data_IF_465555733263
#
_entry.id   IF_465555733263
#
_cell.length_a   1.000
_cell.length_b   1.000
_cell.length_c   1.000
_cell.angle_alpha   90.00
_cell.angle_beta   90.00
_cell.angle_gamma   90.00
#
_symmetry.space_group_name_H-M   'P 1'
#
loop_
_entity.id
_entity.type
_entity.pdbx_description
1 polymer ?
#
# COMPACT_ATOMS: atom_id res chain seq x y z
N UNK A 1 -8.79 16.85 4.70
CA UNK A 1 -7.68 15.70 5.13
C UNK A 1 -8.26 14.79 6.61
N UNK A 2 -7.77 15.32 7.69
CA UNK A 2 -8.13 14.24 9.36
C UNK A 2 -9.89 14.23 9.02
N UNK A 3 -10.26 14.41 8.86
CA UNK A 3 -12.14 13.82 7.99
C UNK A 3 -11.98 12.18 7.75
N UNK A 4 -11.52 12.65 6.41
CA UNK A 4 -11.36 11.75 5.84
C UNK A 4 -10.47 10.10 5.86
N UNK A 5 -9.30 10.53 6.57
CA UNK A 5 -9.12 9.44 7.87
C UNK A 5 -9.37 8.78 8.92
N UNK A 6 -10.20 9.82 9.06
CA UNK A 6 -11.10 9.11 10.08
C UNK A 6 -12.07 8.35 9.59
N UNK A 7 -12.77 8.61 8.82
CA UNK A 7 -13.61 7.93 8.02
C UNK A 7 -13.01 6.36 7.71
N UNK A 8 -12.02 6.60 6.65
CA UNK A 8 -11.02 5.51 6.21
C UNK A 8 -10.74 4.41 7.14
N UNK A 9 -10.68 5.03 8.75
CA UNK A 9 -10.22 3.78 9.51
C UNK A 9 -11.29 3.29 10.06
N UNK A 10 -12.99 3.54 10.00
CA UNK A 10 -14.03 2.78 10.31
C UNK A 10 -14.66 1.61 9.30
N UNK A 11 -13.63 1.50 8.47
CA UNK A 11 -14.13 0.58 7.10
C UNK A 11 -13.13 -0.96 7.97
N UNK A 12 -12.42 -0.81 9.22
CA UNK A 12 -12.95 -1.91 10.27
C UNK A 12 -14.08 -2.48 10.63
N UNK A 13 -14.50 -1.45 10.80
CA UNK A 13 -15.51 -1.78 12.35
C UNK A 13 -16.65 -2.19 10.94
N UNK A 14 -16.69 -1.53 10.15
CA UNK A 14 -17.58 -2.02 8.74
C UNK A 14 -17.63 -3.28 8.32
N UNK A 15 -16.00 -3.40 7.89
CA UNK A 15 -15.82 -5.32 7.49
C UNK A 15 -16.06 -5.78 8.25
N UNK A 16 -16.04 -5.93 9.53
CA UNK A 16 -16.47 -6.44 10.37
C UNK A 16 -17.64 -7.13 10.78
N UNK A 17 -18.69 -5.71 10.67
CA UNK A 17 -20.33 -6.06 11.09
C UNK A 17 -20.71 -6.65 9.47
N UNK A 18 -20.27 -6.37 8.36
CA UNK A 18 -20.40 -6.91 7.48
C UNK A 18 -20.05 -8.41 7.27
N UNK A 19 -18.63 -8.89 7.86
CA UNK A 19 -18.70 -10.22 7.89
C UNK A 19 -19.48 -11.10 8.79
N UNK A 20 -19.78 -10.18 9.70
CA UNK A 20 -20.75 -10.76 10.66
C UNK A 20 -22.16 -10.88 10.34
N UNK A 21 -22.73 -9.74 9.51
CA UNK A 21 -23.80 -9.81 8.81
C UNK A 21 -24.21 -10.67 7.73
N UNK A 22 -23.37 -11.31 6.80
CA UNK A 22 -23.43 -11.74 5.43
C UNK A 22 -22.59 -13.16 5.75
N UNK A 23 -21.08 -12.84 6.35
CA UNK A 23 -20.54 -14.41 6.85
C UNK A 23 -20.85 -15.23 7.90
N UNK A 24 -22.09 -14.56 9.02
CA UNK A 24 -22.39 -15.48 10.04
C UNK A 24 -21.12 -15.53 10.77
N UNK A 25 -19.71 -15.11 10.63
CA UNK A 25 -18.59 -15.48 11.08
C UNK A 25 -18.96 -14.91 12.92
N UNK A 26 -18.67 -15.34 13.58
CA UNK A 26 -18.62 -15.31 15.17
C UNK A 26 -17.06 -14.76 15.49
N UNK A 27 -16.98 -13.85 15.92
CA UNK A 27 -15.86 -13.14 16.19
C UNK A 27 -15.67 -12.82 17.92
N UNK A 28 -14.50 -12.94 18.56
CA UNK A 28 -14.71 -13.28 19.74
C UNK A 28 -14.50 -11.36 20.19
N UNK A 29 -14.77 -11.42 21.72
CA UNK A 29 -14.85 -9.93 22.45
C UNK A 29 -13.57 -9.11 22.08
N UNK A 30 -12.44 -9.82 22.51
CA UNK A 30 -10.99 -9.76 22.07
C UNK A 30 -10.96 -8.99 20.99
N UNK A 31 -11.35 -9.45 20.35
CA UNK A 31 -11.40 -8.61 18.65
C UNK A 31 -12.01 -7.37 18.36
N UNK A 32 -13.51 -7.44 18.69
CA UNK A 32 -14.26 -6.38 19.06
C UNK A 32 -13.53 -5.01 19.46
N UNK A 33 -12.74 -5.26 20.87
CA UNK A 33 -12.79 -4.55 21.65
C UNK A 33 -11.30 -3.87 21.09
N UNK A 34 -10.36 -4.87 20.74
CA UNK A 34 -9.03 -4.74 19.13
C UNK A 34 -9.62 -3.71 18.72
N UNK A 35 -10.10 -3.94 17.77
CA UNK A 35 -11.15 -2.93 16.36
C UNK A 35 -11.19 -1.28 16.91
N UNK A 36 -12.50 -1.59 18.44
CA UNK A 36 -12.57 -0.23 18.87
C UNK A 36 -11.21 0.57 19.00
N UNK A 37 -10.50 -0.44 20.03
CA UNK A 37 -9.31 -0.01 20.20
C UNK A 37 -8.15 0.96 19.28
N UNK A 38 -8.23 0.38 17.87
CA UNK A 38 -7.87 0.96 17.07
C UNK A 38 -8.57 1.90 16.59
N UNK A 39 -9.92 1.93 16.44
CA UNK A 39 -10.60 3.02 15.69
C UNK A 39 -10.39 4.17 16.83
N UNK A 40 -10.06 3.49 17.82
CA UNK A 40 -10.22 5.26 18.89
C UNK A 40 -8.76 5.88 18.59
N UNK A 41 -7.86 4.74 18.66
CA UNK A 41 -6.28 5.31 18.25
C UNK A 41 -6.01 6.23 17.03
N UNK A 42 -6.80 5.34 15.88
CA UNK A 42 -6.71 6.52 15.43
C UNK A 42 -7.38 8.06 14.83
N UNK A 43 -8.50 7.95 15.68
CA UNK A 43 -9.65 9.26 15.93
C UNK A 43 -8.68 10.41 16.94
N UNK A 44 -8.02 9.77 17.92
CA UNK A 44 -6.94 10.51 18.61
C UNK A 44 -6.19 11.36 18.17
N UNK A 45 -4.76 10.36 17.35
CA UNK A 45 -4.04 10.73 16.65
C UNK A 45 -4.55 11.58 15.33
N UNK A 46 -5.28 11.56 14.79
CA UNK A 46 -6.49 12.31 13.40
C UNK A 46 -6.58 13.78 14.71
N UNK A 47 -7.12 14.00 15.62
CA UNK A 47 -7.15 15.00 16.06
C UNK A 47 -6.45 15.62 16.36
N UNK A 48 -5.33 15.14 17.29
CA UNK A 48 -4.16 15.75 17.75
C UNK A 48 -3.52 16.37 16.34
N UNK A 49 -3.17 15.61 15.23
CA UNK A 49 -2.72 16.24 14.22
C UNK A 49 -3.61 17.38 13.41
N UNK A 50 -4.78 17.57 13.75
CA UNK A 50 -5.50 18.47 13.16
C UNK A 50 -5.45 19.77 13.63
N UNK A 51 -4.60 20.67 12.79
CA UNK A 51 -4.83 22.44 13.15
C UNK A 51 -6.12 23.04 13.35
N UNK A 52 -6.73 23.74 13.85
CA UNK A 52 -7.91 24.48 14.11
C UNK A 52 -7.87 25.47 13.38
N UNK A 53 -8.69 25.46 12.00
CA UNK A 53 -8.77 26.59 10.84
C UNK A 53 -9.77 27.65 11.65
N UNK A 54 -9.25 28.57 11.47
CA UNK A 54 -10.47 29.77 11.97
C UNK A 54 -11.27 29.76 11.58
N UNK A 55 -12.91 30.09 11.86
CA UNK A 55 -13.75 29.98 11.42
C UNK A 55 -14.32 31.12 10.51
N UNK A 56 -14.86 30.98 9.20
CA UNK A 56 -14.97 31.60 8.42
C UNK A 56 -17.03 32.21 8.60
N UNK A 57 -16.83 33.19 7.97
CA UNK A 57 -18.44 33.87 8.51
C UNK A 57 -19.79 33.25 8.18
N UNK A 58 -20.29 33.74 8.43
CA UNK A 58 -22.01 32.97 8.80
C UNK A 58 -22.79 33.23 7.72
N UNK A 59 -22.66 33.61 6.41
CA UNK A 59 -23.72 33.76 5.27
C UNK A 59 -23.80 32.47 4.47
N UNK A 60 -22.65 31.16 4.40
CA UNK A 60 -22.49 30.33 3.38
C UNK A 60 -22.87 29.25 4.04
N UNK A 61 -23.62 29.41 5.32
CA UNK A 61 -23.88 28.20 6.21
C UNK A 61 -24.45 27.45 5.80
N UNK A 62 -25.67 26.73 4.38
CA UNK A 62 -26.18 25.98 3.87
C UNK A 62 -25.66 25.66 2.41
N UNK A 63 -24.87 26.33 2.46
CA UNK A 63 -24.11 25.45 0.83
C UNK A 63 -22.88 24.65 1.18
N UNK A 64 -22.31 25.38 2.16
CA UNK A 64 -21.32 24.53 2.51
C UNK A 64 -21.51 23.53 3.52
N UNK A 65 -22.68 23.16 4.00
CA UNK A 65 -23.51 22.16 5.08
C UNK A 65 -24.16 20.84 3.96
N UNK A 66 -24.59 21.56 2.72
CA UNK A 66 -25.04 20.63 1.47
C UNK A 66 -23.73 19.85 0.99
N UNK A 67 -22.47 20.50 0.57
CA UNK A 67 -21.16 19.77 0.32
C UNK A 67 -20.54 19.09 1.38
N UNK A 68 -20.35 19.30 2.51
CA UNK A 68 -19.94 18.54 3.66
C UNK A 68 -20.73 17.71 4.12
N UNK A 69 -22.14 17.67 3.88
CA UNK A 69 -22.92 16.11 4.03
C UNK A 69 -22.73 15.26 2.88
N UNK A 70 -22.61 16.22 1.45
CA UNK A 70 -22.43 15.28 0.60
C UNK A 70 -21.09 14.49 0.46
N UNK A 71 -19.92 15.31 1.09
CA UNK A 71 -18.67 14.85 1.07
C UNK A 71 -19.10 13.27 1.87
N UNK A 72 -19.69 13.68 3.43
CA UNK A 72 -20.02 12.69 4.00
C UNK A 72 -20.65 11.37 4.08
N UNK A 73 -21.41 11.79 3.20
CA UNK A 73 -22.16 10.49 2.10
C UNK A 73 -21.52 9.57 1.48
N UNK A 74 -20.83 10.69 0.65
CA UNK A 74 -20.12 9.25 -0.51
C UNK A 74 -19.27 8.46 0.01
N UNK A 75 -18.34 9.64 1.33
CA UNK A 75 -17.26 8.54 2.05
C UNK A 75 -17.76 7.89 3.17
N UNK A 76 -19.31 7.56 3.19
CA UNK A 76 -19.80 6.27 4.11
C UNK A 76 -20.11 5.19 3.51
N UNK A 77 -20.93 5.74 2.21
CA UNK A 77 -20.62 4.52 0.67
C UNK A 77 -19.50 3.84 0.51
N UNK A 78 -19.12 5.06 0.29
CA UNK A 78 -16.81 4.52 0.19
C UNK A 78 -17.11 3.22 0.75
N UNK A 79 -17.14 3.23 2.19
CA UNK A 79 -16.63 2.48 3.53
C UNK A 79 -17.40 0.93 3.18
N UNK A 80 -18.56 1.26 2.99
CA UNK A 80 -19.71 0.13 2.94
C UNK A 80 -19.57 -0.90 1.86
N UNK A 81 -19.02 -0.62 0.27
CA UNK A 81 -18.32 -1.02 -0.43
C UNK A 81 -16.98 -1.49 -0.54
N UNK A 82 -16.16 -1.01 0.23
CA UNK A 82 -15.16 -1.32 0.81
C UNK A 82 -15.22 -3.01 1.51
N UNK A 83 -16.14 -2.58 2.23
CA UNK A 83 -15.81 -3.77 3.18
C UNK A 83 -16.72 -4.86 2.13
N UNK A 84 -17.36 -4.88 1.24
CA UNK A 84 -18.24 -5.52 0.34
C UNK A 84 -17.10 -6.05 -0.52
N UNK A 85 -16.48 -5.70 -0.85
CA UNK A 85 -15.39 -5.79 -1.65
C UNK A 85 -14.18 -6.95 -1.18
N UNK A 86 -13.79 -6.65 0.16
CA UNK A 86 -12.67 -7.23 0.74
C UNK A 86 -13.71 -8.90 1.29
N UNK A 87 -15.23 -9.03 1.89
CA UNK A 87 -15.74 -10.16 1.42
C UNK A 87 -15.65 -11.25 0.04
N UNK A 88 -15.78 -9.84 -0.84
CA UNK A 88 -15.91 -10.77 -2.09
C UNK A 88 -14.86 -11.42 -2.26
N UNK A 89 -13.91 -10.55 -1.88
CA UNK A 89 -12.56 -11.13 -2.39
C UNK A 89 -11.67 -12.43 -1.51
N UNK A 90 -12.44 -12.70 -0.21
CA UNK A 90 -12.04 -13.99 0.74
C UNK A 90 -12.88 -14.77 -0.10
N UNK A 91 -14.00 -14.66 -0.01
CA UNK A 91 -14.80 -15.76 -1.14
C UNK A 91 -14.41 -16.02 -2.47
N UNK A 92 -13.86 -15.05 -3.27
CA UNK A 92 -13.29 -15.47 -4.28
C UNK A 92 -12.05 -16.54 -4.36
N UNK A 93 -11.43 -15.76 -3.25
CA UNK A 93 -9.97 -16.92 -3.12
C UNK A 93 -10.09 -18.07 -2.09
N UNK A 94 -11.06 -17.77 -1.56
CA UNK A 94 -11.58 -19.25 -0.81
C UNK A 94 -12.05 -20.15 -1.89
N UNK A 95 -12.81 -19.78 -3.25
CA UNK A 95 -13.17 -20.86 -4.36
C UNK A 95 -12.15 -21.31 -4.71
N UNK A 96 -11.64 -20.18 -5.55
CA UNK A 96 -10.31 -20.21 -6.79
C UNK A 96 -8.86 -20.45 -6.21
N UNK A 97 -8.79 -19.93 -5.23
CA UNK A 97 -6.96 -20.23 -4.39
C UNK A 97 -6.91 -21.37 -3.94
N UNK A 98 -7.67 -22.62 -4.24
CA UNK A 98 -6.46 -23.58 -3.81
C UNK A 98 -6.07 -24.65 -4.59
N UNK A 99 -5.91 -23.82 -6.08
CA UNK A 99 -4.94 -24.76 -6.95
C UNK A 99 -3.35 -24.79 -6.74
N UNK A 100 -2.66 -24.60 -6.03
CA UNK A 100 -1.59 -24.63 -5.09
C UNK A 100 -1.73 -25.56 -3.99
N UNK A 101 -1.81 -26.92 -3.48
CA UNK A 101 -1.35 -27.94 -3.04
C UNK A 101 -0.46 -28.84 -4.20
N UNK A 102 0.55 -28.98 -4.05
CA UNK A 102 1.34 -30.08 -4.54
C UNK A 102 1.11 -31.13 -3.71
N UNK A 103 0.27 -31.99 -4.57
CA UNK A 103 -0.29 -33.38 -4.40
C UNK A 103 0.87 -34.03 -3.99
N UNK A 104 1.55 -34.54 -3.08
CA UNK A 104 2.03 -35.32 -2.43
C UNK A 104 0.97 -36.53 -2.22
N UNK A 105 0.70 -36.94 -3.45
CA UNK A 105 -0.49 -38.03 -3.74
C UNK A 105 0.69 -39.16 -2.72
N UNK A 106 -0.53 -39.84 -2.11
CA UNK A 106 -0.29 -41.42 -1.59
C UNK A 106 1.22 -41.81 -0.97
N UNK A 107 1.18 -42.03 0.33
CA UNK A 107 1.45 -42.93 0.59
C UNK A 107 0.38 -44.38 0.50
N UNK A 108 1.70 -45.52 0.09
CA UNK A 108 1.33 -46.76 -0.29
C UNK A 108 1.16 -47.39 1.54
N UNK A 109 0.03 -48.32 1.77
CA UNK A 109 -0.07 -49.11 3.12
C UNK A 109 0.83 -50.10 2.97
N UNK A 110 1.39 -50.25 3.65
CA UNK A 110 2.35 -51.66 4.07
C UNK A 110 4.10 -51.29 3.92
N UNK A 111 4.70 -51.75 4.79
CA UNK A 111 5.87 -52.85 5.43
C UNK A 111 6.92 -53.02 4.18
N UNK A 112 7.56 -52.24 4.08
CA UNK A 112 8.81 -53.50 3.39
C UNK A 112 9.89 -52.63 3.85
N UNK A 113 11.01 -53.13 4.46
CA UNK A 113 12.43 -51.90 5.10
C UNK A 113 12.94 -51.78 3.77
N UNK A 114 13.68 -50.75 3.99
CA UNK A 114 14.61 -49.63 2.82
C UNK A 114 15.39 -49.42 3.21
N UNK A 115 16.89 -49.50 2.95
CA UNK A 115 18.52 -49.32 3.43
C UNK A 115 18.02 -47.99 3.24
N UNK A 116 19.95 -47.28 3.96
CA UNK A 116 19.48 -45.86 3.66
C UNK A 116 20.68 -45.81 2.31
N UNK A 117 20.73 -45.47 0.97
CA UNK A 117 21.20 -44.57 0.52
C UNK A 117 21.02 -43.73 -0.16
N UNK A 118 22.19 -42.61 -0.50
CA UNK A 118 22.33 -41.46 -1.28
C UNK A 118 21.68 -40.93 -2.03
N UNK A 119 21.08 -40.01 -2.22
CA UNK A 119 21.27 -38.80 -3.77
C UNK A 119 20.52 -39.30 -5.17
N UNK A 120 19.35 -38.87 -4.73
CA UNK A 120 18.44 -38.53 -6.35
C UNK A 120 17.39 -37.39 -6.30
N UNK A 121 18.06 -36.65 -7.06
CA UNK A 121 17.77 -35.15 -7.33
C UNK A 121 15.71 -35.54 -7.61
N UNK A 122 15.68 -34.71 -7.09
CA UNK A 122 14.03 -34.16 -6.49
C UNK A 122 13.70 -33.72 -7.78
N UNK A 123 13.52 -34.22 -9.51
CA UNK A 123 12.83 -33.59 -10.19
C UNK A 123 11.18 -33.02 -10.09
N UNK A 124 11.08 -31.89 -9.21
CA UNK A 124 9.93 -31.23 -8.93
C UNK A 124 9.08 -30.83 -10.64
N UNK A 125 8.15 -31.52 -10.71
CA UNK A 125 7.06 -31.39 -12.01
C UNK A 125 6.73 -29.58 -11.39
N UNK A 126 7.54 -28.81 -11.91
CA UNK A 126 7.25 -27.56 -12.19
C UNK A 126 6.04 -27.36 -12.66
N UNK A 127 4.98 -27.08 -11.82
CA UNK A 127 3.34 -26.30 -12.27
C UNK A 127 3.64 -25.00 -13.04
N UNK A 128 3.64 -24.67 -14.62
CA UNK A 128 4.34 -23.73 -14.99
C UNK A 128 3.12 -22.43 -14.66
N UNK A 129 2.22 -22.73 -13.97
CA UNK A 129 0.75 -21.48 -13.89
C UNK A 129 1.40 -20.96 -12.85
N UNK A 130 0.61 -19.33 -13.54
CA UNK A 130 0.88 -18.23 -12.58
C UNK A 130 0.25 -18.29 -11.36
N UNK A 131 1.35 -17.77 -10.29
CA UNK A 131 0.26 -18.14 -8.84
C UNK A 131 -0.77 -17.19 -8.45
N UNK A 132 -1.72 -17.30 -8.03
CA UNK A 132 -3.00 -16.81 -8.38
C UNK A 132 -3.32 -15.39 -7.38
N UNK A 133 -1.81 -14.94 -6.72
CA UNK A 133 -1.60 -13.38 -6.48
C UNK A 133 -1.53 -12.33 -7.98
N UNK A 134 -1.22 -12.99 -8.78
CA UNK A 134 -0.53 -12.56 -9.77
C UNK A 134 -1.46 -12.31 -11.01
N UNK A 135 -2.62 -13.46 -10.98
CA UNK A 135 -3.54 -13.01 -12.14
C UNK A 135 -4.83 -12.25 -11.35
N UNK A 136 -5.05 -12.10 -9.99
CA UNK A 136 -5.59 -11.12 -9.26
C UNK A 136 -4.95 -9.99 -9.47
N UNK A 137 -3.74 -9.47 -9.20
CA UNK A 137 -3.35 -8.26 -9.29
C UNK A 137 -3.49 -7.88 -11.04
N UNK A 138 -3.35 -8.66 -12.16
CA UNK A 138 -3.65 -8.42 -13.65
C UNK A 138 -5.10 -7.86 -13.37
N UNK A 139 -5.94 -8.91 -13.49
CA UNK A 139 -7.39 -8.32 -13.34
C UNK A 139 -7.40 -6.72 -12.30
N UNK A 140 -7.31 -6.99 -11.34
CA UNK A 140 -7.89 -5.66 -10.41
C UNK A 140 -6.95 -4.66 -11.28
N UNK A 141 -5.99 -4.51 -12.31
CA UNK A 141 -5.41 -3.44 -12.55
C UNK A 141 -6.65 -2.90 -14.47
N UNK A 142 -6.01 -4.06 -14.78
CA UNK A 142 -6.49 -4.21 -16.13
C UNK A 142 -8.27 -3.85 -16.07
N UNK A 143 -9.24 -4.41 -15.05
CA UNK A 143 -10.63 -4.15 -15.73
C UNK A 143 -10.48 -2.51 -14.81
N UNK A 144 -10.04 -1.93 -13.86
CA UNK A 144 -9.88 -0.54 -13.78
C UNK A 144 -9.33 0.60 -14.92
N UNK A 145 -8.49 -0.21 -15.87
CA UNK A 145 -8.26 0.86 -16.90
C UNK A 145 -9.16 1.51 -18.04
N UNK A 146 -10.20 0.75 -18.18
CA UNK A 146 -11.32 1.25 -18.54
C UNK A 146 -12.25 2.76 -18.16
N UNK A 147 -12.37 2.44 -16.29
CA UNK A 147 -12.69 3.63 -16.11
C UNK A 147 -11.93 4.92 -16.14
N UNK A 148 -10.88 4.91 -16.46
CA UNK A 148 -9.63 6.12 -16.58
C UNK A 148 -10.49 6.25 -17.83
N UNK A 149 -10.45 6.35 -18.55
CA UNK A 149 -11.25 6.52 -19.60
C UNK A 149 -12.54 7.87 -19.47
N UNK A 150 -13.63 7.84 -18.46
CA UNK A 150 -14.30 8.56 -18.10
C UNK A 150 -13.39 9.39 -17.20
N UNK A 151 -12.25 9.38 -16.50
CA UNK A 151 -11.56 10.34 -16.01
C UNK A 151 -10.71 11.09 -16.95
N UNK A 152 -10.68 10.81 -18.15
CA UNK A 152 -9.31 11.64 -18.94
C UNK A 152 -8.98 13.26 -18.56
N UNK A 153 -10.13 13.76 -18.75
CA UNK A 153 -10.66 15.26 -19.09
C UNK A 153 -9.56 15.97 -18.02
N UNK A 154 -10.09 15.39 -16.55
CA UNK A 154 -9.01 15.55 -15.26
C UNK A 154 -8.18 15.40 -14.92
N UNK A 155 -7.31 13.87 -16.09
CA UNK A 155 -6.15 13.25 -15.68
C UNK A 155 -5.50 14.72 -16.95
N UNK A 156 -5.86 14.67 -17.91
CA UNK A 156 -5.12 16.00 -18.87
C UNK A 156 -4.82 17.20 -18.14
N UNK A 157 -5.54 17.74 -17.55
CA UNK A 157 -5.70 19.02 -16.58
C UNK A 157 -4.64 18.81 -15.85
N UNK A 158 -4.47 18.09 -14.69
CA UNK A 158 -3.56 17.82 -13.77
C UNK A 158 -2.15 17.35 -14.17
N UNK A 159 -1.88 16.50 -15.62
CA UNK A 159 -1.00 16.39 -16.46
C UNK A 159 -0.13 17.62 -16.46
N UNK A 160 -1.15 18.36 -16.94
CA UNK A 160 -0.73 20.04 -17.98
C UNK A 160 0.07 20.78 -16.45
N UNK A 161 -0.98 20.67 -15.67
CA UNK A 161 -0.01 21.22 -14.50
C UNK A 161 1.22 20.75 -13.68
N UNK A 162 1.09 19.81 -13.59
CA UNK A 162 2.35 18.87 -13.08
C UNK A 162 3.79 18.94 -14.34
N UNK A 163 3.38 19.34 -15.96
CA UNK A 163 4.42 19.41 -16.70
C UNK A 163 4.95 21.21 -16.44
N UNK A 164 4.05 21.81 -16.51
CA UNK A 164 3.96 23.16 -15.71
C UNK A 164 5.12 23.46 -14.70
N UNK A 165 5.26 22.34 -13.98
CA UNK A 165 6.12 22.46 -12.88
C UNK A 165 7.46 22.92 -13.22
N UNK A 166 8.35 23.72 -12.01
CA UNK A 166 9.67 24.42 -12.56
C UNK A 166 10.88 23.27 -12.51
N UNK A 167 11.51 23.59 -13.80
CA UNK A 167 12.90 22.36 -14.21
C UNK A 167 13.35 21.81 -12.71
N UNK A 168 13.72 21.16 -12.59
CA UNK A 168 14.96 20.73 -11.64
C UNK A 168 16.71 20.29 -12.75
N UNK A 169 17.24 21.00 -12.91
CA UNK A 169 18.85 20.76 -13.36
C UNK A 169 19.38 19.96 -12.35
N UNK A 170 18.93 18.63 -13.20
CA UNK A 170 20.01 17.64 -12.37
C UNK A 170 21.52 16.95 -13.38
N UNK A 171 22.57 17.63 -13.19
CA UNK A 171 23.72 17.78 -13.52
C UNK A 171 24.44 16.37 -13.20
N UNK A 172 24.21 15.22 -14.40
CA UNK A 172 24.71 14.13 -13.75
C UNK A 172 26.25 14.24 -14.42
N UNK A 173 27.76 13.73 -13.57
CA UNK A 173 28.43 13.73 -14.48
C UNK A 173 28.83 12.39 -14.86
N UNK A 174 28.45 12.51 -16.39
CA UNK A 174 28.74 11.18 -16.69
C UNK A 174 30.21 10.74 -17.63
N UNK A 175 30.96 9.85 -17.19
CA UNK A 175 32.09 9.61 -17.96
C UNK A 175 31.77 8.22 -19.04
N UNK A 176 31.93 8.56 -20.20
CA UNK A 176 32.44 7.40 -21.09
C UNK A 176 33.23 6.92 -21.56
N UNK A 177 33.67 5.80 -21.52
CA UNK A 177 35.34 5.33 -22.37
C UNK A 177 35.01 6.07 -24.00
N UNK A 178 35.85 6.43 -24.36
CA UNK A 178 36.47 7.37 -25.41
C UNK A 178 36.67 6.27 -26.43
N UNK A 179 36.03 6.13 -27.69
CA UNK A 179 36.36 5.41 -28.40
C UNK A 179 36.91 6.66 -29.61
N UNK A 180 38.10 5.99 -30.06
CA UNK A 180 38.66 6.64 -30.73
C UNK A 180 37.98 6.83 -32.78
N UNK A 181 38.04 8.04 -33.28
CA UNK A 181 38.40 7.96 -34.37
C UNK A 181 36.85 8.48 -35.38
N UNK A 182 36.81 9.18 -36.61
CA UNK A 182 37.77 10.50 -37.04
C UNK A 182 37.08 11.30 -38.40
N UNK A 183 36.64 12.51 -38.08
CA UNK A 183 36.65 13.43 -39.22
C UNK A 183 34.86 14.84 -39.45
N UNK A 184 35.13 15.55 -39.29
CA UNK A 184 35.91 16.79 -40.27
C UNK A 184 35.40 18.31 -39.69
N UNK A 185 35.89 18.97 -39.75
CA UNK A 185 36.03 20.65 -39.25
C UNK A 185 35.42 21.41 -40.38
N UNK A 186 33.73 22.37 -39.69
CA UNK A 186 33.68 23.75 -40.20
C UNK A 186 33.60 24.50 -39.05
N UNK A 187 34.37 25.14 -38.23
CA UNK A 187 34.44 26.29 -37.41
C UNK A 187 35.21 27.75 -37.74
N UNK A 188 35.02 28.45 -38.13
CA UNK A 188 36.32 29.33 -39.19
C UNK A 188 36.44 30.60 -37.41
N UNK A 189 37.63 30.24 -37.30
CA UNK A 189 38.78 30.65 -36.24
C UNK A 189 38.58 32.25 -36.29
N UNK A 190 38.51 33.26 -35.22
CA UNK A 190 39.20 34.48 -35.27
C UNK A 190 40.24 33.94 -33.90
N UNK A 191 41.74 34.44 -34.41
CA UNK A 191 42.49 33.99 -33.43
C UNK A 191 43.19 35.29 -32.65
N UNK A 192 43.59 34.98 -31.21
CA UNK A 192 44.63 35.73 -30.61
C UNK A 192 45.08 34.91 -29.26
N UNK A 193 45.86 34.60 -29.06
CA UNK A 193 47.21 34.24 -28.62
C UNK A 193 47.20 34.06 -27.06
N UNK A 194 47.70 32.69 -26.79
CA UNK A 194 48.59 32.56 -25.71
C UNK A 194 48.46 31.29 -25.05
N UNK A 195 50.10 30.40 -24.77
CA UNK A 195 49.73 28.82 -24.71
C UNK A 195 50.13 28.45 -22.83
N UNK A 196 49.35 26.93 -22.97
CA UNK A 196 49.43 26.02 -22.08
C UNK A 196 48.61 26.28 -20.67
N UNK A 197 47.93 25.16 -20.02
CA UNK A 197 48.81 23.91 -20.32
C UNK A 197 47.71 22.74 -20.61
N UNK A 198 47.68 21.61 -21.64
CA UNK A 198 46.14 20.67 -21.76
C UNK A 198 45.07 21.07 -20.71
N UNK A 199 44.12 21.41 -21.44
CA UNK A 199 42.63 21.32 -20.92
C UNK A 199 42.64 19.76 -20.50
N UNK A 200 41.75 19.62 -19.44
CA UNK A 200 41.70 18.46 -18.95
C UNK A 200 40.39 18.00 -20.08
N UNK A 201 39.96 16.75 -20.52
CA UNK A 201 38.73 16.82 -21.64
C UNK A 201 37.59 17.17 -20.84
N UNK A 202 36.61 17.98 -21.43
CA UNK A 202 35.19 18.47 -20.71
C UNK A 202 34.60 17.38 -20.51
N UNK A 203 34.74 17.70 -18.95
CA UNK A 203 33.19 16.82 -18.42
C UNK A 203 32.23 17.23 -19.16
N UNK A 204 31.89 16.54 -19.75
CA UNK A 204 30.64 16.76 -20.71
C UNK A 204 29.39 16.05 -19.41
N UNK A 205 29.00 17.22 -18.66
CA UNK A 205 28.05 16.97 -17.92
C UNK A 205 26.56 16.69 -18.73
N UNK A 206 25.82 15.51 -18.65
CA UNK A 206 24.71 15.69 -19.19
C UNK A 206 23.47 16.74 -18.05
N UNK A 207 23.10 17.70 -18.89
CA UNK A 207 22.06 18.52 -18.17
C UNK A 207 20.50 18.10 -18.13
N UNK A 208 20.21 16.98 -17.87
CA UNK A 208 18.01 16.52 -18.01
C UNK A 208 17.89 17.58 -17.23
N UNK A 209 17.03 18.39 -18.09
CA UNK A 209 15.99 18.94 -17.53
C UNK A 209 14.60 18.48 -17.09
N UNK A 210 14.46 17.92 -16.21
CA UNK A 210 13.24 17.44 -15.52
C UNK A 210 12.18 18.41 -14.69
N UNK A 211 11.08 18.49 -14.89
CA UNK A 211 10.02 19.60 -14.69
C UNK A 211 10.14 18.31 -12.96
N UNK A 212 10.23 18.94 -12.07
CA UNK A 212 10.74 18.48 -10.74
C UNK A 212 9.59 17.47 -9.88
N UNK A 213 8.08 17.99 -10.46
CA UNK A 213 7.67 16.86 -10.02
C UNK A 213 7.55 15.66 -10.28
N UNK A 214 8.15 15.48 -11.48
CA UNK A 214 8.29 13.72 -11.91
C UNK A 214 8.50 13.02 -11.18
N UNK A 215 10.14 13.45 -10.09
CA UNK A 215 10.32 12.55 -9.73
C UNK A 215 9.91 11.81 -8.60
N UNK A 216 9.22 13.31 -7.91
CA UNK A 216 7.96 13.01 -6.58
C UNK A 216 7.01 11.92 -7.33
N UNK A 217 6.46 12.53 -8.43
CA UNK A 217 5.45 11.35 -8.92
C UNK A 217 5.65 9.96 -8.97
N UNK A 218 6.92 9.80 -9.54
CA UNK A 218 7.45 8.62 -9.75
C UNK A 218 7.77 7.40 -8.54
N UNK A 219 8.54 8.20 -7.74
CA UNK A 219 8.28 7.59 -6.46
C UNK A 219 7.27 7.21 -5.66
N UNK A 220 6.47 8.05 -5.66
CA UNK A 220 4.93 8.11 -5.02
C UNK A 220 4.59 6.67 -5.30
N UNK A 221 4.39 6.44 -6.48
CA UNK A 221 4.00 5.32 -7.71
C UNK A 221 4.82 4.56 -7.18
N UNK A 222 5.63 4.07 -7.40
CA UNK A 222 6.72 3.35 -6.95
C UNK A 222 6.49 2.72 -5.45
N UNK A 223 6.21 3.46 -4.63
CA UNK A 223 5.96 3.22 -3.39
C UNK A 223 4.34 2.40 -3.50
N UNK A 224 3.56 3.56 -4.22
CA UNK A 224 2.26 2.49 -4.04
C UNK A 224 2.35 1.77 -4.59
N UNK A 225 2.88 1.32 -5.72
CA UNK A 225 2.93 0.01 -6.42
C UNK A 225 3.51 -1.30 -5.31
N UNK A 226 4.93 -1.50 -4.86
CA UNK A 226 4.96 -2.20 -4.12
C UNK A 226 4.25 -2.23 -2.75
N UNK A 227 3.58 -1.16 -2.32
CA UNK A 227 2.70 -1.69 -1.47
C UNK A 227 1.35 -2.27 -1.78
N UNK A 228 1.05 -2.00 -2.88
CA UNK A 228 -0.40 -3.02 -3.45
C UNK A 228 -0.16 -4.04 -3.48
N UNK A 229 1.45 -4.52 -4.16
CA UNK A 229 1.26 -5.61 -4.61
C UNK A 229 1.72 -6.85 -3.12
N UNK A 230 2.52 -6.05 -2.35
CA UNK A 230 2.40 -7.15 -0.83
C UNK A 230 1.63 -6.80 -0.68
N UNK A 231 0.22 -5.87 -0.47
CA UNK A 231 -1.13 -5.97 0.39
C UNK A 231 -1.92 -7.18 -0.44
N UNK A 232 -1.74 -7.24 -1.78
CA UNK A 232 -2.56 -8.19 -2.99
C UNK A 232 -1.54 -9.96 -2.73
N UNK A 233 -0.41 -9.81 -2.23
CA UNK A 233 -0.01 -11.42 -2.05
C UNK A 233 -0.56 -11.49 -0.53
N UNK A 234 -0.42 -10.83 0.51
CA UNK A 234 -1.37 -10.91 1.84
C UNK A 234 -2.28 -11.59 1.68
N UNK A 235 -3.38 -10.60 0.75
CA UNK A 235 -4.78 -11.16 0.47
C UNK A 235 -5.14 -12.22 0.80
N UNK A 236 -4.06 -13.45 -0.48
CA UNK A 236 -4.29 -15.01 -0.52
C UNK A 236 -4.17 -15.65 0.42
N UNK A 237 -3.36 -15.30 1.52
CA UNK A 237 -2.88 -15.82 2.72
C UNK A 237 -3.55 -15.27 4.27
N UNK A 238 -4.35 -14.40 3.91
CA UNK A 238 -5.33 -13.67 5.43
C UNK A 238 -6.09 -13.36 5.09
N UNK A 239 -6.77 -13.30 5.58
CA UNK A 239 -8.57 -12.97 5.91
C UNK A 239 -8.68 -11.18 5.22
N UNK A 240 -9.67 -10.70 5.27
CA UNK A 240 -9.65 -9.48 4.67
C UNK A 240 -9.81 -8.76 5.32
N UNK A 241 -9.89 -9.04 6.66
CA UNK A 241 -10.43 -8.26 7.82
C UNK A 241 -8.90 -7.67 8.27
N UNK A 242 -8.21 -8.77 8.14
CA UNK A 242 -6.33 -8.51 8.58
C UNK A 242 -5.70 -7.62 7.80
N UNK A 243 -6.38 -7.77 6.16
CA UNK A 243 -5.50 -7.01 5.19
C UNK A 243 -6.22 -5.36 5.68
N UNK A 244 -7.16 -5.11 5.93
CA UNK A 244 -7.89 -3.84 6.18
C UNK A 244 -7.47 -3.30 7.35
N UNK A 245 -7.09 -3.97 8.35
CA UNK A 245 -6.25 -3.57 9.61
C UNK A 245 -4.89 -3.23 9.17
N UNK A 246 -4.02 -4.06 8.63
CA UNK A 246 -2.54 -3.40 7.94
C UNK A 246 -2.75 -2.48 7.14
N UNK A 247 -3.45 -2.39 6.14
CA UNK A 247 -4.17 -0.79 5.22
C UNK A 247 -4.23 0.00 6.60
N UNK A 248 -5.01 0.22 7.70
CA UNK A 248 -5.55 1.07 8.73
C UNK A 248 -3.53 1.68 9.38
N UNK A 249 -2.66 -0.01 10.21
CA UNK A 249 -1.74 0.49 10.30
C UNK A 249 -0.60 1.01 9.82
N UNK A 250 -0.28 0.74 8.44
CA UNK A 250 0.21 1.46 7.42
C UNK A 250 -0.35 3.38 7.54
N UNK A 251 -1.33 3.46 7.24
CA UNK A 251 -1.73 4.68 7.44
C UNK A 251 -1.14 5.42 8.38
N UNK A 252 -1.57 4.83 9.82
CA UNK A 252 -1.41 5.31 10.91
C UNK A 252 0.12 5.55 11.36
N UNK A 253 1.30 4.86 10.78
CA UNK A 253 2.54 4.77 10.85
C UNK A 253 3.17 5.82 10.11
N UNK A 254 2.79 6.02 8.70
CA UNK A 254 3.77 7.35 7.98
C UNK A 254 2.45 8.60 8.24
N UNK A 255 1.30 8.68 9.26
CA UNK A 255 1.27 9.60 9.81
C UNK A 255 1.88 10.20 11.17
N UNK A 256 1.98 9.29 11.44
CA UNK A 256 3.00 9.28 12.83
C UNK A 256 4.24 9.87 12.21
N UNK A 257 4.98 9.10 11.22
CA UNK A 257 6.16 9.80 10.48
C UNK A 257 6.35 11.15 10.46
N UNK A 258 5.25 11.43 9.92
CA UNK A 258 5.17 12.30 8.88
C UNK A 258 5.38 13.49 10.33
N UNK A 259 4.18 13.45 11.38
CA UNK A 259 3.93 14.41 12.45
C UNK A 259 5.60 14.47 13.11
N UNK A 260 6.28 13.57 13.40
CA UNK A 260 7.32 13.23 13.68
C UNK A 260 8.77 14.04 12.84
N UNK A 261 8.22 13.98 11.73
CA UNK A 261 9.44 14.56 10.87
C UNK A 261 9.02 16.12 10.45
N UNK A 262 8.20 16.42 10.25
CA UNK A 262 7.38 17.52 10.40
C UNK A 262 7.52 18.53 11.99
N UNK A 263 7.92 18.57 12.53
CA UNK A 263 8.07 19.24 14.08
C UNK A 263 7.00 20.34 14.41
N UNK A 264 5.46 19.84 14.05
CA UNK A 264 4.20 20.53 14.45
C UNK A 264 4.36 20.79 16.36
N UNK A 265 3.79 21.41 16.48
CA UNK A 265 3.30 22.12 18.05
C UNK A 265 1.97 20.94 18.35
N UNK A 266 1.88 19.52 17.95
CA UNK A 266 1.17 18.67 18.75
C UNK A 266 1.47 18.26 19.81
N UNK A 267 0.37 18.19 20.44
CA UNK A 267 0.06 17.72 21.85
C UNK A 267 0.84 16.24 21.77
N UNK A 268 2.21 16.26 22.50
CA UNK A 268 3.15 15.32 21.89
C UNK A 268 2.37 14.09 22.90
N UNK A 269 1.87 14.11 24.14
CA UNK A 269 1.19 13.24 24.88
C UNK A 269 -0.26 12.40 24.04
N UNK A 270 -1.03 13.64 23.07
CA UNK A 270 -2.45 13.01 22.60
C UNK A 270 -1.76 11.89 21.68
N UNK A 271 -1.04 12.28 21.28
CA UNK A 271 0.26 11.68 19.72
C UNK A 271 0.78 10.09 19.79
N UNK A 272 1.01 10.54 20.83
CA UNK A 272 2.12 8.81 21.79
C UNK A 272 0.90 7.99 22.03
N UNK A 273 -0.33 8.54 22.31
CA UNK A 273 -1.29 7.60 22.77
C UNK A 273 -2.13 7.46 21.98
N UNK A 274 -2.41 8.10 20.98
CA UNK A 274 -2.87 7.11 19.96
C UNK A 274 -2.34 6.31 19.07
N UNK A 275 -1.05 6.29 19.41
CA UNK A 275 -0.20 5.88 18.50
C UNK A 275 0.12 4.27 19.86
N UNK A 276 0.20 4.55 20.61
CA UNK A 276 0.07 3.14 21.52
C UNK A 276 -0.87 1.73 21.10
N UNK A 277 -2.52 3.25 21.52
CA UNK A 277 -3.61 2.69 21.05
C UNK A 277 -3.15 1.65 20.00
N UNK A 278 -3.48 1.66 18.84
CA UNK A 278 -3.09 1.64 17.76
C UNK A 278 -2.38 0.19 17.33
N UNK A 279 -1.34 0.50 18.22
CA UNK A 279 -0.38 -1.10 18.16
C UNK A 279 -0.71 -2.16 19.37
N UNK A 280 -1.13 -1.77 20.33
CA UNK A 280 -2.08 -2.28 21.42
C UNK A 280 -3.17 -3.03 20.96
N UNK A 281 -4.32 -2.37 20.29
CA UNK A 281 -5.33 -2.78 19.26
C UNK A 281 -5.08 -3.80 18.31
N UNK A 282 -3.75 -3.70 17.64
CA UNK A 282 -3.22 -4.29 16.38
C UNK A 282 -2.98 -5.66 17.26
N UNK A 283 -2.00 -5.65 18.14
CA UNK A 283 -1.81 -6.86 19.17
C UNK A 283 -2.44 -7.69 19.44
N UNK A 284 -3.82 -6.88 20.18
CA UNK A 284 -4.89 -7.42 20.37
C UNK A 284 -5.46 -8.30 19.89
N UNK A 285 -5.84 -7.65 18.84
CA UNK A 285 -6.51 -8.51 17.58
C UNK A 285 -5.51 -9.81 17.27
N UNK A 286 -4.31 -9.87 16.60
CA UNK A 286 -3.48 -10.76 16.37
C UNK A 286 -3.81 -11.93 17.74
N UNK A 287 -3.17 -11.44 19.01
CA UNK A 287 -3.42 -12.78 19.85
C UNK A 287 -5.13 -13.34 20.21
N UNK A 288 -5.80 -12.30 20.13
CA UNK A 288 -7.93 -12.55 19.78
C UNK A 288 -7.51 -14.17 18.81
N UNK A 289 -7.00 -13.90 17.90
CA UNK A 289 -7.13 -14.80 16.62
C UNK A 289 -6.44 -16.29 16.98
N UNK A 290 -6.08 -15.98 17.85
CA UNK A 290 -4.42 -17.44 18.15
C UNK A 290 -5.24 -18.23 19.59
N UNK A 291 -6.20 -17.69 20.17
CA UNK A 291 -7.28 -18.23 20.93
C UNK A 291 -7.68 -19.18 20.97
N UNK A 292 -8.83 -19.07 19.89
CA UNK A 292 -9.60 -19.89 19.34
C UNK A 292 -9.25 -21.33 18.54
N UNK A 293 -7.68 -20.95 18.43
CA UNK A 293 -7.23 -22.54 17.68
C UNK A 293 -6.59 -23.39 18.70
N UNK A 294 -6.27 -22.90 20.02
CA UNK A 294 -5.93 -23.88 21.52
C UNK A 294 -6.98 -24.24 21.69
N UNK A 295 -8.16 -23.52 21.93
CA UNK A 295 -9.18 -24.36 23.35
C UNK A 295 -10.08 -25.08 22.33
N UNK A 296 -9.98 -25.47 20.26
CA UNK A 296 -10.69 -26.20 20.06
C UNK A 296 -9.37 -28.07 19.97
N UNK A 297 -8.39 -27.71 20.17
CA UNK A 297 -7.85 -28.61 20.53
C UNK A 297 -7.78 -29.62 21.94
N UNK A 298 -7.61 -28.46 22.90
CA UNK A 298 -8.03 -29.53 23.91
C UNK A 298 -9.33 -29.33 24.50
N UNK A 299 -10.00 -29.34 23.81
CA UNK A 299 -11.63 -30.18 23.79
C UNK A 299 -11.84 -31.45 22.94
N UNK A 300 -11.02 -31.58 22.22
CA UNK A 300 -11.16 -32.75 21.17
C UNK A 300 -10.33 -33.55 21.76
N UNK A 301 -9.38 -33.45 22.38
CA UNK A 301 -8.01 -34.07 23.34
C UNK A 301 -9.03 -34.88 24.38
N UNK A 302 -10.14 -33.96 25.11
CA UNK A 302 -10.23 -34.58 26.30
C UNK A 302 -11.96 -35.96 25.96
N UNK A 303 -12.29 -35.24 24.80
CA UNK A 303 -13.28 -36.45 24.17
C UNK A 303 -12.95 -37.32 23.44
N UNK A 304 -11.74 -37.81 23.30
CA UNK A 304 -10.91 -38.88 22.96
C UNK A 304 -10.66 -39.89 24.09
#
# INVERSE_FOLDING_TARGET
MPVHIIFRSGGLVVSMLMGWLIMRRRYTLTQVFSVLLVTFGVVLTTFSASVPKKKASASSHDAALHSYITGIAILTLALVFSGFLGIVQDKTYSHYGNYTKPTNSSAPPNGAFRPKTSETSKTETKDDRPDTWQESMFYLHFLSLPIFILVRHDIATQAQALLSSPALHLSLPFRLPASPLPHTPTSLYLQTSSPLPPPAPPLQTLTLTLPSALPALFLNTLTQLLCVAGVNRLTTRVTSLTVTLILVVRKAVSLVLSVMLFKQEASWGMLWAGACLVFAGTVGYSMGGKSKSKGQSEEKDKAE
#
